data_IF_805257334934
#
_entry.id   IF_805257334934
#
_cell.length_a   1.000
_cell.length_b   1.000
_cell.length_c   1.000
_cell.angle_alpha   90.00
_cell.angle_beta   90.00
_cell.angle_gamma   90.00
#
_symmetry.space_group_name_H-M   'P 1'
#
loop_
_entity.id
_entity.type
_entity.pdbx_description
1 polymer ?
#
# COMPACT_ATOMS: atom_id res chain seq x y z
N UNK A 1 17.32 -1.93 -8.18
CA UNK A 1 18.13 -2.21 -7.21
C UNK A 1 17.89 -1.62 -6.33
N UNK A 2 18.27 -0.68 -6.91
CA UNK A 2 17.47 0.46 -5.83
C UNK A 2 15.73 0.47 -5.77
N UNK A 3 15.45 0.63 -6.63
CA UNK A 3 13.90 0.41 -6.46
C UNK A 3 13.12 -0.42 -5.88
N UNK A 4 13.95 -1.57 -5.74
CA UNK A 4 13.50 -2.63 -4.48
C UNK A 4 13.90 -2.17 -2.94
N UNK A 5 14.19 -1.28 -2.87
CA UNK A 5 14.29 -0.56 -1.97
C UNK A 5 13.29 0.26 -1.04
N UNK A 6 12.30 0.20 -1.74
CA UNK A 6 11.02 1.16 -1.61
C UNK A 6 10.77 0.61 -0.15
N UNK A 7 10.42 -0.19 0.44
CA UNK A 7 10.38 -0.91 1.83
C UNK A 7 11.52 -0.28 2.57
N UNK A 8 12.53 0.30 2.44
CA UNK A 8 13.64 0.74 3.30
C UNK A 8 13.44 2.57 3.28
N UNK A 9 12.62 3.45 2.79
CA UNK A 9 12.60 4.54 2.68
C UNK A 9 11.59 4.95 3.55
N UNK A 10 11.43 5.74 4.57
CA UNK A 10 10.69 6.44 5.62
C UNK A 10 9.35 7.42 4.94
N UNK A 11 7.99 6.73 5.10
CA UNK A 11 6.89 7.58 4.57
C UNK A 11 7.00 8.89 5.21
N UNK A 12 6.78 10.05 4.61
CA UNK A 12 6.45 11.45 4.97
C UNK A 12 5.93 11.58 5.21
N UNK A 13 4.79 12.79 6.26
CA UNK A 13 3.70 13.24 6.90
C UNK A 13 3.09 13.72 4.77
N UNK A 14 1.97 13.63 5.12
CA UNK A 14 1.21 13.78 4.00
C UNK A 14 0.07 15.14 4.42
N UNK A 15 0.98 16.30 3.23
CA UNK A 15 0.90 17.55 3.38
C UNK A 15 0.13 18.50 2.70
N UNK A 16 -0.59 19.39 2.95
CA UNK A 16 -1.84 19.51 2.14
C UNK A 16 -0.83 20.40 0.62
N UNK A 17 -0.98 20.11 -0.18
CA UNK A 17 0.16 20.90 -1.19
C UNK A 17 1.28 19.64 -1.61
N UNK A 18 1.75 18.59 -1.06
CA UNK A 18 2.46 17.84 -1.33
C UNK A 18 2.07 17.11 -2.44
N UNK A 19 3.16 16.96 -3.79
CA UNK A 19 3.63 16.65 -4.94
C UNK A 19 3.00 15.46 -5.33
N UNK A 20 2.19 15.24 -6.20
CA UNK A 20 1.46 13.84 -6.82
C UNK A 20 3.07 13.21 -7.34
N UNK A 21 3.20 11.72 -7.40
CA UNK A 21 3.81 11.37 -7.84
C UNK A 21 3.21 10.92 -9.78
N UNK A 22 4.35 11.86 -10.77
CA UNK A 22 3.93 11.78 -12.06
C UNK A 22 3.45 10.44 -12.65
N UNK A 23 2.46 10.67 -13.71
CA UNK A 23 2.33 9.35 -14.20
C UNK A 23 3.56 8.09 -14.85
N UNK A 24 4.27 8.72 -15.43
CA UNK A 24 5.54 7.93 -15.79
C UNK A 24 6.23 7.63 -14.83
N UNK A 25 6.49 8.23 -13.70
CA UNK A 25 6.96 7.54 -12.73
C UNK A 25 6.58 7.05 -12.00
N UNK A 26 4.80 6.74 -11.69
CA UNK A 26 3.77 5.93 -11.49
C UNK A 26 4.18 3.82 -12.23
N UNK A 27 4.08 4.11 -13.29
CA UNK A 27 4.87 2.92 -14.05
C UNK A 27 6.04 2.43 -13.64
N UNK A 28 7.09 3.39 -13.28
CA UNK A 28 8.42 2.81 -12.90
C UNK A 28 8.41 1.85 -11.61
N UNK A 29 7.59 2.61 -11.07
CA UNK A 29 7.46 2.42 -9.57
C UNK A 29 7.00 1.14 -9.25
N UNK A 30 5.60 0.58 -10.52
CA UNK A 30 4.77 -0.70 -10.17
C UNK A 30 5.79 -1.35 -10.39
N UNK A 31 6.69 -1.75 -10.80
CA UNK A 31 7.74 -2.73 -11.83
C UNK A 31 8.19 -3.04 -10.65
N UNK A 32 8.11 -2.61 -8.79
CA UNK A 32 8.76 -3.33 -7.67
C UNK A 32 7.69 -3.62 -7.26
N UNK A 33 6.02 -3.39 -7.58
CA UNK A 33 5.31 -3.65 -7.09
C UNK A 33 4.61 -4.87 -7.29
N UNK A 34 5.14 -6.22 -7.62
CA UNK A 34 3.81 -7.54 -8.34
C UNK A 34 2.62 -7.80 -7.84
N UNK A 35 1.32 -7.38 -8.60
CA UNK A 35 0.63 -7.84 -8.42
C UNK A 35 -0.25 -6.42 -7.68
N UNK A 36 0.04 -5.46 -8.12
CA UNK A 36 -0.42 -4.22 -7.93
C UNK A 36 -0.63 -3.25 -8.96
N UNK A 37 -2.30 -2.88 -8.67
CA UNK A 37 -2.57 -2.34 -10.00
C UNK A 37 -2.88 -0.49 -9.55
N UNK A 38 -3.01 0.50 -10.52
CA UNK A 38 -3.64 1.73 -9.82
C UNK A 38 -4.70 1.26 -10.66
N UNK A 39 -5.72 1.81 -9.79
CA UNK A 39 -6.95 1.80 -10.10
C UNK A 39 -7.24 3.67 -10.33
N UNK A 40 -7.75 4.24 -11.54
CA UNK A 40 -7.67 5.38 -11.77
C UNK A 40 -9.43 5.45 -12.09
N UNK A 41 -9.85 6.10 -10.79
CA UNK A 41 -11.66 6.15 -11.24
C UNK A 41 -11.24 7.75 -10.73
N UNK A 42 -12.16 9.01 -9.27
CA UNK A 42 -12.13 9.55 -9.09
C UNK A 42 -10.35 10.20 -8.55
N UNK A 43 -10.07 8.92 -8.05
CA UNK A 43 -8.79 9.34 -7.59
C UNK A 43 -7.81 8.32 -7.63
N UNK A 44 -6.93 8.52 -7.98
CA UNK A 44 -5.75 7.36 -8.24
C UNK A 44 -4.98 6.57 -7.19
N UNK A 45 -5.69 5.52 -6.84
CA UNK A 45 -5.38 4.68 -5.78
C UNK A 45 -4.27 2.94 -6.16
N UNK A 46 -3.42 2.78 -5.00
CA UNK A 46 -2.89 1.52 -5.53
C UNK A 46 -3.52 0.55 -4.99
N UNK A 47 -3.75 -0.99 -5.44
CA UNK A 47 -4.94 -1.63 -4.93
C UNK A 47 -4.26 -2.99 -5.23
N UNK A 48 -4.49 -3.93 -4.32
CA UNK A 48 -3.54 -5.35 -4.17
C UNK A 48 -4.74 -6.27 -3.51
N UNK A 49 -5.40 -7.20 -4.11
CA UNK A 49 -6.04 -8.90 -2.96
C UNK A 49 -4.70 -9.23 -3.02
N UNK A 50 -4.82 -9.45 -1.41
CA UNK A 50 -3.85 -10.33 -0.57
C UNK A 50 -5.10 -11.73 -0.59
N UNK A 51 -4.40 -12.97 -0.40
CA UNK A 51 -5.06 -14.08 -0.09
C UNK A 51 -4.56 -14.86 1.05
N UNK A 52 -5.69 -15.40 1.62
CA UNK A 52 -5.16 -16.28 3.10
C UNK A 52 -6.00 -17.68 3.21
N UNK A 53 -5.57 -18.83 3.64
CA UNK A 53 -6.25 -20.06 4.02
C UNK A 53 -6.69 -20.06 4.79
N UNK A 54 -7.03 -19.03 5.63
CA UNK A 54 -7.81 -19.22 7.06
C UNK A 54 -8.24 -18.05 7.64
N UNK A 55 -9.33 -17.66 8.83
CA UNK A 55 -9.67 -16.59 9.02
C UNK A 55 -8.30 -15.81 9.72
N UNK A 56 -8.12 -16.28 10.29
CA UNK A 56 -6.87 -16.02 11.57
C UNK A 56 -5.71 -15.13 10.65
N UNK A 57 -5.08 -15.82 9.70
CA UNK A 57 -4.08 -14.93 8.71
C UNK A 57 -4.54 -14.07 8.41
N UNK A 58 -6.00 -14.08 7.55
CA UNK A 58 -6.66 -13.00 7.31
C UNK A 58 -6.92 -11.76 8.14
N UNK A 59 -7.13 -11.98 9.35
CA UNK A 59 -7.25 -10.58 10.49
C UNK A 59 -5.61 -10.43 10.81
N UNK A 60 -4.74 -11.60 11.07
CA UNK A 60 -3.21 -10.63 11.38
C UNK A 60 -2.88 -10.16 10.26
N UNK A 61 -3.20 -10.39 9.34
CA UNK A 61 -2.71 -9.27 8.06
C UNK A 61 -3.28 -7.97 8.46
N UNK A 62 -4.10 -7.77 8.93
CA UNK A 62 -5.09 -6.26 9.04
C UNK A 62 -4.44 -6.00 10.16
N UNK A 63 -4.61 -6.78 11.15
CA UNK A 63 -3.78 -6.02 12.39
C UNK A 63 -2.47 -5.65 12.11
N UNK A 64 -1.96 -6.19 11.30
CA UNK A 64 -0.85 -5.77 11.00
C UNK A 64 0.12 -4.29 9.97
N UNK A 65 -1.35 -4.08 8.73
CA UNK A 65 -1.62 -3.10 8.58
C UNK A 65 -2.15 -2.00 8.80
N UNK A 66 -3.06 -2.36 10.10
CA UNK A 66 -3.19 -1.30 10.90
C UNK A 66 -1.76 -0.93 11.88
N UNK A 67 -0.91 -1.64 12.51
CA UNK A 67 0.06 -1.02 12.95
C UNK A 67 1.14 -0.32 11.80
N UNK A 68 1.44 -0.89 10.87
CA UNK A 68 2.01 0.03 10.26
C UNK A 68 1.84 1.24 9.96
N UNK A 69 0.37 1.47 9.27
CA UNK A 69 -0.72 2.69 9.23
C UNK A 69 -0.70 3.22 10.21
N UNK A 70 -0.70 3.37 11.58
CA UNK A 70 -0.28 4.32 12.71
C UNK A 70 1.28 4.08 13.13
N UNK A 71 1.74 3.56 12.55
CA UNK A 71 3.20 4.10 12.61
C UNK A 71 3.87 5.41 11.62
N UNK A 72 3.34 5.11 10.38
CA UNK A 72 3.63 5.93 9.28
C UNK A 72 2.77 7.35 9.14
N UNK A 73 1.73 7.13 9.76
CA UNK A 73 1.01 7.56 10.17
C UNK A 73 0.04 8.00 8.59
N UNK A 74 -0.36 7.21 7.73
CA UNK A 74 -0.92 7.18 6.56
C UNK A 74 -1.56 6.15 6.68
N UNK A 75 -3.03 6.00 6.16
CA UNK A 75 -4.22 5.21 6.15
C UNK A 75 -4.74 4.49 5.34
N UNK A 76 -4.88 3.45 4.84
CA UNK A 76 -5.29 3.01 3.85
C UNK A 76 -7.02 2.39 4.40
N UNK A 77 -7.40 2.33 2.95
CA UNK A 77 -8.95 1.45 2.93
C UNK A 77 -8.78 0.38 2.94
N UNK A 78 -9.55 -0.40 4.05
CA UNK A 78 -8.98 -1.99 3.52
C UNK A 78 -9.99 -2.84 4.10
N UNK A 79 -10.81 -3.76 3.22
CA UNK A 79 -11.75 -4.59 2.91
C UNK A 79 -11.41 -6.06 3.12
N UNK A 80 -12.19 -6.30 3.64
CA UNK A 80 -11.87 -8.00 4.71
C UNK A 80 -12.90 -8.90 4.61
N UNK A 81 -12.47 -10.16 4.28
CA UNK A 81 -13.92 -11.33 4.00
C UNK A 81 -12.62 -12.58 4.36
N UNK A 82 -13.53 -13.15 4.62
CA UNK A 82 -12.48 -14.37 4.94
C UNK A 82 -11.41 -15.19 3.77
N UNK A 83 -10.02 -15.60 4.37
CA UNK A 83 -9.55 -15.42 3.52
C UNK A 83 -9.19 -14.56 2.45
N UNK A 84 -9.08 -13.21 2.60
CA UNK A 84 -9.09 -12.18 1.54
C UNK A 84 -9.15 -10.40 2.44
N UNK A 85 -8.11 -9.74 1.53
CA UNK A 85 -7.85 -8.66 1.98
C UNK A 85 -7.64 -7.63 0.83
N UNK A 86 -8.71 -6.72 0.56
CA UNK A 86 -8.85 -5.75 -0.91
C UNK A 86 -8.26 -4.84 0.24
N UNK A 87 -7.06 -4.41 -0.25
CA UNK A 87 -6.02 -2.99 0.56
C UNK A 87 -5.69 -1.98 -0.84
N UNK A 88 -6.32 -0.53 -0.19
CA UNK A 88 -6.25 0.53 -1.15
C UNK A 88 -5.24 1.63 -0.57
N UNK A 89 -4.33 1.88 -1.13
CA UNK A 89 -3.71 2.84 -0.86
C UNK A 89 -3.78 4.09 -1.75
N UNK A 90 -4.29 5.41 -1.12
CA UNK A 90 -4.30 6.48 -1.72
C UNK A 90 -4.04 7.96 -0.43
N UNK A 91 -3.32 9.11 -0.68
CA UNK A 91 -2.84 10.08 -0.28
C UNK A 91 -4.25 11.24 0.10
N UNK A 92 -5.45 10.77 1.13
CA UNK A 92 -6.26 11.67 1.19
C UNK A 92 -6.27 13.01 1.17
N UNK A 93 -4.85 13.60 1.59
CA UNK A 93 -5.27 15.28 1.71
C UNK A 93 -4.81 15.48 0.22
N UNK A 94 -3.70 14.47 -0.54
CA UNK A 94 -3.93 15.64 -2.08
C UNK A 94 -4.76 14.52 -3.10
N UNK A 95 -5.32 13.61 -2.68
CA UNK A 95 -6.64 13.16 -3.43
C UNK A 95 -6.30 12.03 -4.72
N UNK A 96 -4.69 11.87 -4.43
CA UNK A 96 -3.93 10.82 -5.48
C UNK A 96 -2.85 10.14 -4.93
N UNK A 97 -1.79 9.88 -6.10
CA UNK A 97 -0.67 8.93 -5.11
C UNK A 97 0.36 9.82 -5.02
N UNK A 98 0.70 9.61 -4.06
CA UNK A 98 2.23 10.22 -3.56
C UNK A 98 3.53 9.03 -3.08
N UNK A 99 4.33 9.58 -2.95
CA UNK A 99 5.78 8.35 -2.85
C UNK A 99 5.29 7.60 -1.68
N UNK A 100 4.44 8.28 -0.50
CA UNK A 100 4.30 7.05 0.49
C UNK A 100 3.48 6.15 -0.15
N UNK A 101 2.49 6.08 -0.49
CA UNK A 101 1.92 5.27 -1.44
C UNK A 101 2.58 3.91 -1.55
N UNK A 102 3.29 4.36 -2.61
CA UNK A 102 4.57 3.45 -3.09
C UNK A 102 4.85 2.89 -2.12
N UNK A 103 5.39 3.37 -1.12
CA UNK A 103 6.49 2.70 0.32
C UNK A 103 5.59 2.15 0.96
N UNK A 104 4.20 2.29 0.95
CA UNK A 104 3.21 1.88 1.77
C UNK A 104 3.22 0.22 1.74
N UNK A 105 2.55 0.33 -0.34
CA UNK A 105 2.35 -0.52 -1.00
C UNK A 105 3.15 -1.60 -0.62
N UNK A 106 4.99 -1.42 -1.08
CA UNK A 106 5.96 -2.46 -0.55
C UNK A 106 6.08 -2.82 1.08
N UNK A 107 5.88 -2.03 1.71
CA UNK A 107 5.88 -2.67 3.19
C UNK A 107 4.83 -3.77 3.18
N UNK A 108 3.58 -3.63 2.74
CA UNK A 108 2.27 -4.54 2.83
C UNK A 108 2.66 -5.76 2.10
N UNK A 109 3.62 -5.80 0.83
CA UNK A 109 3.81 -6.74 0.54
C UNK A 109 5.28 -7.61 1.17
N UNK A 110 5.65 -7.12 2.16
CA UNK A 110 6.90 -7.50 3.08
C UNK A 110 6.17 -8.15 4.07
N UNK A 111 4.96 -7.66 4.95
CA UNK A 111 4.16 -7.94 5.70
C UNK A 111 3.47 -9.40 5.53
N UNK A 112 2.85 -9.01 3.95
CA UNK A 112 2.23 -10.71 3.88
C UNK A 112 3.09 -11.64 4.08
N UNK A 113 4.41 -11.16 3.57
CA UNK A 113 5.64 -12.65 3.51
C UNK A 113 5.86 -12.69 4.38
N UNK A 114 5.74 -12.08 5.19
CA UNK A 114 5.92 -12.31 6.95
C UNK A 114 5.08 -13.48 7.53
N UNK A 115 3.58 -13.67 6.91
CA UNK A 115 2.78 -14.00 7.42
C UNK A 115 2.97 -15.79 6.86
N UNK A 116 2.80 -16.80 7.49
CA UNK A 116 2.86 -18.38 6.83
C UNK A 116 1.57 -18.33 6.36
N UNK A 117 1.52 -19.20 5.20
CA UNK A 117 0.66 -19.18 4.39
C UNK A 117 0.18 -20.77 4.20
#
# INVERSE_FOLDING_TARGET
WYMSRLIEKKCTACELGAPLVPDEQQKDLLKDLEGWLIERSDISKLVKTFKFGDYAKTIKFVNLIAELSEFVDHHPKITVEWGKVYLEWWSHKIQGLHMNDFICAAKSDEIFLSIEQ
#
